data_IF_809665472518
#
_entry.id   IF_809665472518
#
_cell.length_a   1.000
_cell.length_b   1.000
_cell.length_c   1.000
_cell.angle_alpha   90.00
_cell.angle_beta   90.00
_cell.angle_gamma   90.00
#
_symmetry.space_group_name_H-M   'P 1'
#
loop_
_entity.id
_entity.type
_entity.pdbx_description
1 polymer ?
#
# COMPACT_ATOMS: atom_id res chain seq x y z
N UNK A 1 13.85 -22.74 5.49
CA UNK A 1 13.20 -22.21 4.21
C UNK A 1 11.53 -21.99 4.18
N UNK A 2 11.29 -20.79 3.91
CA UNK A 2 10.13 -20.57 3.83
C UNK A 2 9.62 -20.13 2.18
N UNK A 3 8.21 -20.75 2.11
CA UNK A 3 7.48 -20.46 0.60
C UNK A 3 7.33 -19.02 0.34
N UNK A 4 7.00 -18.43 -1.20
CA UNK A 4 6.57 -17.37 -1.03
C UNK A 4 4.99 -17.07 -0.89
N UNK A 5 4.56 -16.28 -0.19
CA UNK A 5 3.31 -16.27 0.56
C UNK A 5 2.21 -15.00 0.01
N UNK A 6 1.51 -15.18 -0.20
CA UNK A 6 0.29 -14.58 -0.79
C UNK A 6 -0.78 -13.96 0.15
N UNK A 7 -0.63 -12.95 0.90
CA UNK A 7 -2.16 -13.21 2.17
C UNK A 7 -3.21 -11.98 1.59
N UNK A 8 -4.28 -12.24 1.59
CA UNK A 8 -5.80 -11.68 1.57
C UNK A 8 -6.96 -11.36 2.48
N UNK A 9 -7.55 -10.51 1.99
CA UNK A 9 -8.84 -10.72 3.27
C UNK A 9 -8.10 -10.12 4.31
N UNK A 10 -7.47 -9.28 4.77
CA UNK A 10 -6.71 -8.16 5.96
C UNK A 10 -7.49 -7.31 6.19
N UNK A 11 -7.53 -7.25 7.50
CA UNK A 11 -8.15 -6.04 8.15
C UNK A 11 -6.84 -5.06 8.09
N UNK A 12 -7.53 -3.51 8.19
CA UNK A 12 -6.28 -2.46 8.74
C UNK A 12 -5.31 -2.78 9.50
N UNK A 13 -6.50 -3.11 10.73
CA UNK A 13 -5.14 -2.90 12.29
C UNK A 13 -4.83 -4.93 12.34
N UNK A 14 -4.55 -5.48 11.51
CA UNK A 14 -4.08 -6.43 11.54
C UNK A 14 -2.41 -6.69 11.71
N UNK A 15 -1.65 -7.23 12.30
CA UNK A 15 -0.44 -7.19 12.91
C UNK A 15 0.58 -7.55 11.45
N UNK A 16 0.05 -8.15 10.96
CA UNK A 16 0.81 -8.26 9.21
C UNK A 16 0.96 -7.11 8.45
N UNK A 17 -0.35 -5.87 8.62
CA UNK A 17 -0.69 -4.91 8.01
C UNK A 17 0.29 -4.11 8.36
N UNK A 18 0.42 -3.99 9.83
CA UNK A 18 0.79 -2.64 10.13
C UNK A 18 2.14 -3.03 10.50
N UNK A 19 3.32 -3.98 10.25
CA UNK A 19 4.51 -4.39 11.17
C UNK A 19 4.84 -4.93 9.48
N UNK A 20 6.39 -4.92 9.49
CA UNK A 20 6.98 -5.36 8.83
C UNK A 20 7.64 -6.78 8.74
N UNK A 21 7.23 -7.73 7.77
CA UNK A 21 7.36 -9.09 8.40
C UNK A 21 8.75 -9.55 8.07
N UNK A 22 9.49 -8.85 7.10
CA UNK A 22 10.54 -9.28 6.80
C UNK A 22 11.14 -10.68 6.38
N UNK A 23 9.91 -11.26 5.71
CA UNK A 23 9.97 -12.77 5.08
C UNK A 23 9.40 -12.33 3.39
N UNK A 24 9.53 -13.31 3.10
CA UNK A 24 9.09 -13.26 1.56
C UNK A 24 7.59 -13.20 1.56
N UNK A 25 6.70 -12.42 1.95
CA UNK A 25 5.55 -12.84 2.19
C UNK A 25 5.11 -11.11 1.57
N UNK A 26 3.70 -11.24 0.85
CA UNK A 26 3.10 -9.60 0.25
C UNK A 26 1.85 -9.80 1.01
N UNK A 27 0.99 -8.63 1.54
CA UNK A 27 -0.11 -8.61 1.54
C UNK A 27 -1.05 -7.74 0.60
N UNK A 28 -2.34 -8.15 0.62
CA UNK A 28 -3.35 -7.41 -0.51
C UNK A 28 -4.50 -7.38 0.33
N UNK A 29 -4.80 -5.60 0.06
CA UNK A 29 -6.14 -5.48 0.64
C UNK A 29 -7.06 -4.95 -0.44
N UNK A 30 -8.10 -5.27 -0.11
CA UNK A 30 -9.19 -4.41 -1.21
C UNK A 30 -9.73 -3.27 -0.90
N UNK A 31 -9.89 -2.09 -1.53
CA UNK A 31 -10.39 -0.53 -1.11
C UNK A 31 -11.52 -0.87 -1.44
N UNK A 32 -12.03 0.27 -1.28
CA UNK A 32 -13.76 0.76 -2.31
C UNK A 32 -13.53 2.04 -3.35
N UNK A 33 -12.64 2.66 -2.88
CA UNK A 33 -12.56 4.79 -3.51
C UNK A 33 -10.96 4.39 -2.81
N UNK A 34 -10.86 5.73 -3.75
CA UNK A 34 -9.13 6.42 -3.73
C UNK A 34 -9.05 7.09 -2.00
N UNK A 35 -10.13 7.18 -1.26
CA UNK A 35 -9.94 7.67 -0.57
C UNK A 35 -9.55 6.93 1.17
N UNK A 36 -10.31 6.11 0.87
CA UNK A 36 -9.74 4.50 1.37
C UNK A 36 -8.86 4.37 1.24
N UNK A 37 -7.93 4.07 0.02
CA UNK A 37 -6.87 3.51 -0.65
C UNK A 37 -5.95 4.28 0.39
N UNK A 38 -5.86 5.68 0.33
CA UNK A 38 -4.78 6.55 0.73
C UNK A 38 -5.27 6.28 2.15
N UNK A 39 -6.50 6.31 2.92
CA UNK A 39 -6.18 5.85 4.53
C UNK A 39 -5.44 4.99 4.96
N UNK A 40 -5.55 3.72 4.25
CA UNK A 40 -4.98 2.40 4.62
C UNK A 40 -3.68 2.94 4.36
N UNK A 41 -2.97 3.33 2.98
CA UNK A 41 -1.06 3.40 2.37
C UNK A 41 -0.62 4.55 4.05
N UNK A 42 -1.74 5.47 4.19
CA UNK A 42 -0.75 6.52 5.16
C UNK A 42 -1.03 5.80 6.56
N UNK A 43 -2.00 4.63 7.25
CA UNK A 43 -2.35 4.18 8.12
C UNK A 43 -1.75 3.10 8.84
N UNK A 44 -0.31 3.42 8.78
CA UNK A 44 0.98 2.78 9.12
C UNK A 44 1.72 3.62 9.64
N UNK A 45 3.22 3.50 10.94
CA UNK A 45 4.20 4.21 11.47
C UNK A 45 5.27 4.37 9.95
N UNK A 46 5.55 3.22 9.16
CA UNK A 46 6.36 3.25 7.86
C UNK A 46 5.71 4.09 6.97
N UNK A 47 6.92 4.89 6.79
CA UNK A 47 6.46 6.21 4.82
C UNK A 47 7.61 6.06 3.99
N UNK A 48 8.32 4.75 3.68
CA UNK A 48 9.67 5.40 2.89
C UNK A 48 9.21 5.23 1.61
N UNK A 49 8.37 4.53 0.98
CA UNK A 49 8.12 4.38 -0.34
C UNK A 49 6.83 4.08 -0.95
N UNK A 50 5.87 4.18 -1.85
CA UNK A 50 4.90 3.92 -2.36
C UNK A 50 4.86 3.89 -3.47
N UNK A 51 3.69 2.59 -4.73
CA UNK A 51 3.97 3.15 -5.64
C UNK A 51 2.62 3.14 -6.32
N UNK A 52 1.98 3.74 -7.16
CA UNK A 52 0.63 4.24 -7.67
C UNK A 52 0.39 3.51 -9.09
N UNK A 53 -0.22 2.75 -9.54
CA UNK A 53 -0.87 1.68 -11.05
C UNK A 53 -1.80 2.54 -11.06
N UNK A 54 -1.63 3.61 -12.39
CA UNK A 54 -2.87 3.33 -12.83
C UNK A 54 -2.69 4.10 -14.09
N UNK A 55 -3.79 4.01 -15.31
CA UNK A 55 -3.92 4.79 -16.66
C UNK A 55 -4.00 6.17 -16.92
N UNK A 56 -4.77 6.78 -15.80
CA UNK A 56 -5.42 7.33 -15.18
C UNK A 56 -4.59 8.94 -14.71
N UNK A 57 -4.22 9.33 -15.38
CA UNK A 57 -3.29 10.91 -15.28
C UNK A 57 -3.61 11.95 -13.96
N UNK A 58 -5.08 12.16 -14.46
CA UNK A 58 -5.48 12.71 -12.71
C UNK A 58 -5.48 11.93 -11.49
N UNK A 59 -5.59 10.81 -11.53
CA UNK A 59 -5.47 9.69 -10.28
C UNK A 59 -3.72 9.83 -9.48
N UNK A 60 -3.19 9.45 -11.04
CA UNK A 60 -1.64 9.37 -10.47
C UNK A 60 -1.57 10.66 -9.73
N UNK A 61 -2.02 11.81 -10.15
CA UNK A 61 -1.68 12.80 -9.71
C UNK A 61 -2.29 13.45 -8.65
N UNK A 62 -3.24 13.02 -8.25
CA UNK A 62 -4.15 12.99 -6.73
C UNK A 62 -3.51 12.21 -5.82
N UNK A 63 -3.50 10.84 -5.98
CA UNK A 63 -2.37 9.96 -5.49
C UNK A 63 -1.35 10.34 -4.32
N UNK A 64 -0.42 10.59 -5.25
CA UNK A 64 0.86 10.77 -5.61
C UNK A 64 0.86 12.57 -4.32
N UNK A 65 0.08 13.35 -4.51
CA UNK A 65 -0.28 14.32 -3.50
C UNK A 65 -0.69 14.00 -2.46
N UNK A 66 -1.39 12.85 -2.28
CA UNK A 66 -2.26 12.65 -0.96
C UNK A 66 -1.53 11.72 -0.38
N UNK A 67 -0.39 10.88 -0.59
CA UNK A 67 0.16 9.38 0.00
C UNK A 67 1.50 10.71 0.91
N UNK A 68 1.49 10.11 2.18
CA UNK A 68 2.66 10.35 2.85
C UNK A 68 3.95 9.22 2.65
N UNK A 69 4.43 9.72 1.96
CA UNK A 69 5.46 8.92 1.38
C UNK A 69 7.11 9.61 1.02
N UNK A 70 8.24 9.43 1.84
CA UNK A 70 9.51 9.81 1.18
C UNK A 70 9.53 10.23 -0.29
N UNK A 71 8.71 8.72 -1.09
CA UNK A 71 9.19 8.30 -2.38
C UNK A 71 7.75 8.00 -2.83
N UNK A 72 7.16 8.36 -4.18
CA UNK A 72 6.26 7.57 -4.36
C UNK A 72 6.03 7.40 -6.29
N UNK A 73 6.27 6.64 -6.69
CA UNK A 73 6.60 6.27 -8.06
C UNK A 73 4.98 6.07 -8.78
N UNK A 74 4.99 6.28 -9.76
CA UNK A 74 3.87 6.25 -10.95
C UNK A 74 4.37 4.90 -11.84
N UNK A 75 3.64 4.05 -11.72
CA UNK A 75 3.68 2.57 -12.84
C UNK A 75 5.08 2.34 -13.02
N UNK A 76 6.10 2.14 -11.80
CA UNK A 76 7.45 1.76 -11.92
C UNK A 76 7.37 1.56 -10.22
#
# INVERSE_FOLDING_TARGET
FYAPTVVSGLEQDDEIIQNEVFGPVITVQSFTDEDQAVAYANGVEYALASSVWTTNHSRAMRMSKNLDFGCVWINT
#
